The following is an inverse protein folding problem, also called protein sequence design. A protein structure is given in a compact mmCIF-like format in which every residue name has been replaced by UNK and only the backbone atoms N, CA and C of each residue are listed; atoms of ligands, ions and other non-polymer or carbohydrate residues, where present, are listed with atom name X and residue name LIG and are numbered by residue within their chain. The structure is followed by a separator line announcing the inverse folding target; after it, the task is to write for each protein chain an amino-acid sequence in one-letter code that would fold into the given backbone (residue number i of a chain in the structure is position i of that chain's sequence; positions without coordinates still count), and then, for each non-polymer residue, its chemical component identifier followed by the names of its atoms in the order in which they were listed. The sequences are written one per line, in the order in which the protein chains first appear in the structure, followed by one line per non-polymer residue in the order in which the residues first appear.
data_IF_135857162729
#
_entry.id   IF_135857162729
#
_cell.length_a   1.000
_cell.length_b   1.000
_cell.length_c   1.000
_cell.angle_alpha   90.00
_cell.angle_beta   90.00
_cell.angle_gamma   90.00
#
_symmetry.space_group_name_H-M   'P 1'
#
loop_
_entity.id
_entity.type
_entity.pdbx_description
1 polymer ?
#
# COMPACT_ATOMS: atom_id res chain seq x y z
N UNK A 1 8.57 13.41 -0.51
CA UNK A 1 7.81 12.23 -1.74
C UNK A 1 8.70 11.74 -2.86
N UNK A 2 9.44 11.03 -3.27
CA UNK A 2 10.25 10.77 -4.09
C UNK A 2 9.34 10.27 -5.76
N UNK A 3 8.74 10.26 -5.26
CA UNK A 3 8.12 10.24 -7.25
C UNK A 3 6.77 11.04 -7.21
N UNK A 4 6.66 12.15 -6.16
CA UNK A 4 6.17 13.72 -6.18
C UNK A 4 7.07 14.40 -7.29
N UNK A 5 8.08 14.28 -6.65
CA UNK A 5 9.29 15.50 -7.16
C UNK A 5 9.94 15.08 -8.52
N UNK A 6 9.93 13.19 -8.66
CA UNK A 6 10.24 12.66 -9.93
C UNK A 6 9.16 11.61 -10.68
N UNK A 7 8.53 12.88 -11.49
CA UNK A 7 7.26 12.28 -11.85
C UNK A 7 7.54 11.34 -13.48
N UNK A 8 8.88 11.85 -13.95
CA UNK A 8 9.54 10.43 -14.83
C UNK A 8 10.15 9.61 -14.67
N UNK A 9 9.95 9.00 -13.20
CA UNK A 9 10.57 7.40 -12.43
C UNK A 9 9.73 7.02 -12.79
N UNK A 10 8.74 5.89 -14.21
CA UNK A 10 8.05 5.14 -14.53
C UNK A 10 8.43 4.07 -13.58
N UNK A 11 9.87 3.35 -13.29
CA UNK A 11 10.30 2.23 -12.89
C UNK A 11 9.82 2.32 -11.55
N UNK A 12 10.45 2.87 -11.06
CA UNK A 12 9.54 3.07 -9.03
C UNK A 12 8.40 3.00 -9.09
N UNK A 13 7.60 4.10 -10.08
CA UNK A 13 5.93 4.06 -9.90
C UNK A 13 5.70 2.59 -10.01
N UNK A 14 6.28 1.51 -11.11
CA UNK A 14 5.77 0.41 -11.52
C UNK A 14 6.29 -0.80 -9.42
N UNK A 15 7.37 0.01 -9.52
CA UNK A 15 7.72 -0.73 -8.24
C UNK A 15 6.46 -0.31 -7.36
N UNK A 16 5.96 0.38 -6.60
CA UNK A 16 5.33 0.75 -5.75
C UNK A 16 3.74 0.22 -6.35
N UNK A 17 3.40 0.24 -7.52
CA UNK A 17 1.90 -0.15 -8.02
C UNK A 17 2.14 -1.57 -7.39
N UNK A 18 3.35 -2.35 -7.64
CA UNK A 18 3.32 -4.09 -7.27
C UNK A 18 3.20 -3.86 -5.71
N UNK A 19 3.88 -3.43 -5.39
CA UNK A 19 4.42 -3.52 -3.23
C UNK A 19 3.11 -3.33 -3.05
N UNK A 20 2.09 -2.53 -3.65
CA UNK A 20 1.00 -2.34 -3.36
C UNK A 20 -0.33 -3.30 -3.68
N UNK A 21 0.04 -3.76 -4.74
CA UNK A 21 -0.58 -4.97 -4.93
C UNK A 21 -0.50 -6.11 -4.13
N UNK A 22 0.37 -6.15 -3.50
CA UNK A 22 1.31 -7.25 -3.03
C UNK A 22 0.28 -6.98 -1.47
N UNK A 23 0.40 -5.54 -1.08
CA UNK A 23 -0.30 -5.32 0.05
C UNK A 23 -2.04 -5.92 0.12
N UNK A 24 -2.60 -4.99 -0.63
CA UNK A 24 -3.71 -5.64 -0.80
C UNK A 24 -4.30 -7.03 -0.84
N UNK A 25 -3.47 -7.99 -1.46
CA UNK A 25 -3.23 -9.63 -1.26
C UNK A 25 -3.19 -10.10 -0.02
N UNK A 26 -2.49 -9.69 0.52
CA UNK A 26 -2.30 -9.73 2.25
C UNK A 26 -2.98 -9.28 3.08
N UNK A 27 -3.63 -8.03 2.71
CA UNK A 27 -4.64 -7.86 3.50
C UNK A 27 -6.06 -8.59 3.01
N UNK A 28 -6.21 -9.35 2.17
CA UNK A 28 -7.45 -10.07 1.41
C UNK A 28 -7.54 -11.28 2.63
N UNK A 29 -5.78 -11.73 2.47
CA UNK A 29 -5.82 -12.84 2.97
C UNK A 29 -6.17 -13.32 4.73
N UNK A 30 -5.39 -11.74 5.06
CA UNK A 30 -5.88 -12.06 6.64
C UNK A 30 -7.42 -11.24 7.63
N UNK A 31 -7.91 -10.99 6.58
CA UNK A 31 -9.01 -10.17 6.68
C UNK A 31 -10.05 -12.01 6.41
N UNK A 32 -9.64 -12.88 5.35
CA UNK A 32 -10.54 -13.92 5.24
C UNK A 32 -10.24 -14.90 6.29
N UNK A 33 -8.68 -14.73 7.12
CA UNK A 33 -8.53 -15.15 8.07
C UNK A 33 -9.09 -14.98 9.54
N UNK A 34 -9.63 -13.99 9.77
CA UNK A 34 -10.17 -12.88 11.10
C UNK A 34 -9.55 -12.33 11.49
N UNK A 35 -7.84 -12.54 11.13
CA UNK A 35 -6.64 -11.90 11.94
C UNK A 35 -6.35 -10.30 11.59
N UNK A 36 -7.37 -9.74 10.44
CA UNK A 36 -7.65 -8.31 10.20
C UNK A 36 -9.10 -7.95 10.18
N UNK A 37 -9.55 -6.92 10.38
CA UNK A 37 -10.80 -6.32 10.26
C UNK A 37 -11.41 -6.27 9.23
N UNK A 38 -12.70 -6.86 8.49
CA UNK A 38 -13.42 -6.39 8.06
C UNK A 38 -13.55 -5.16 6.77
N UNK A 39 -13.81 -3.95 7.63
CA UNK A 39 -13.64 -2.84 6.83
C UNK A 39 -11.96 -1.89 7.14
N UNK A 40 -11.19 -3.14 7.30
CA UNK A 40 -9.28 -2.45 7.05
C UNK A 40 -9.53 -2.12 5.23
N UNK A 41 -9.00 -1.01 5.69
CA UNK A 41 -8.42 -0.72 4.05
C UNK A 41 -7.36 -0.39 3.86
N UNK A 42 -6.87 -0.23 2.58
CA UNK A 42 -5.03 0.36 2.66
C UNK A 42 -5.49 1.75 2.02
N UNK A 43 -4.82 2.54 2.93
CA UNK A 43 -5.01 3.98 2.48
C UNK A 43 -3.50 4.72 2.43
N UNK A 44 -2.81 5.05 1.41
CA UNK A 44 -1.63 5.43 1.27
C UNK A 44 -1.31 6.88 2.25
N UNK A 45 -2.26 7.90 2.65
CA UNK A 45 -2.29 9.01 3.30
C UNK A 45 -2.43 8.77 4.45
N UNK A 46 -2.64 7.76 5.01
CA UNK A 46 -2.86 7.34 6.43
C UNK A 46 -1.61 6.87 6.65
N UNK A 47 -0.91 6.00 6.05
CA UNK A 47 0.31 4.99 6.51
C UNK A 47 1.42 6.16 6.88
N UNK A 48 1.55 7.30 6.24
CA UNK A 48 2.39 8.36 6.85
C UNK A 48 2.12 9.01 7.94
N UNK A 49 1.23 8.90 8.66
CA UNK A 49 0.84 9.24 10.06
C UNK A 49 1.21 7.77 10.77
N UNK A 50 1.18 6.31 10.65
CA UNK A 50 1.11 5.19 11.54
C UNK A 50 3.03 4.70 11.65
N UNK A 51 3.64 5.26 10.96
CA UNK A 51 4.76 4.52 10.65
C UNK A 51 6.41 5.69 11.13
N UNK A 52 5.80 6.98 11.77
CA UNK A 52 6.67 7.59 12.53
C UNK A 52 6.63 7.26 14.18
#
# INVERSE_FOLDING_TARGET
DHLDNNRKDLHNNRQLNLVESKIRRSARYFKSNGKLDADWNYKRDQLRLMVE
#
